data_IF_431648357522
#
_entry.id   IF_431648357522
#
_cell.length_a   1.000
_cell.length_b   1.000
_cell.length_c   1.000
_cell.angle_alpha   90.00
_cell.angle_beta   90.00
_cell.angle_gamma   90.00
#
_symmetry.space_group_name_H-M   'P 1'
#
loop_
_entity.id
_entity.type
_entity.pdbx_description
1 polymer ?
#
# COMPACT_ATOMS: atom_id res chain seq x y z
N UNK A 1 -50.73 2.62 15.48
CA UNK A 1 -49.60 2.02 15.35
C UNK A 1 -49.98 1.22 14.20
N UNK A 2 -48.97 1.40 13.36
CA UNK A 2 -49.07 0.66 11.70
C UNK A 2 -48.56 -0.85 11.96
N UNK A 3 -49.27 -1.77 12.30
CA UNK A 3 -49.08 -2.85 11.99
C UNK A 3 -48.03 -3.23 11.19
N UNK A 4 -47.04 -3.98 11.44
CA UNK A 4 -45.48 -4.09 10.22
C UNK A 4 -46.17 -5.24 9.18
N UNK A 5 -46.44 -4.99 8.21
CA UNK A 5 -46.57 -5.52 6.98
C UNK A 5 -45.43 -6.44 6.98
N UNK A 6 -45.56 -7.85 6.69
CA UNK A 6 -44.62 -8.81 6.47
C UNK A 6 -44.75 -9.33 5.03
N UNK A 7 -43.39 -9.32 4.38
CA UNK A 7 -43.54 -9.92 2.76
C UNK A 7 -42.84 -11.41 2.81
N UNK A 8 -43.32 -12.18 2.26
CA UNK A 8 -42.90 -13.51 1.59
C UNK A 8 -41.62 -13.32 0.50
N UNK A 9 -40.69 -13.34 0.69
CA UNK A 9 -39.53 -13.72 -0.09
C UNK A 9 -39.36 -15.13 -0.63
N UNK A 10 -39.55 -15.43 -1.42
CA UNK A 10 -39.25 -16.75 -2.28
C UNK A 10 -38.48 -17.13 -3.74
N UNK A 11 -37.45 -17.82 -2.49
CA UNK A 11 -36.56 -18.21 -3.56
C UNK A 11 -35.92 -19.64 -3.74
N UNK A 12 -36.12 -20.62 -4.86
CA UNK A 12 -36.56 -22.05 -4.94
C UNK A 12 -37.47 -22.32 -3.91
N UNK A 13 -36.54 -23.50 -3.18
CA UNK A 13 -37.26 -23.76 -2.49
C UNK A 13 -37.57 -23.34 -0.68
N UNK A 14 -37.05 -22.57 -1.12
CA UNK A 14 -37.26 -21.17 0.47
C UNK A 14 -38.21 -20.18 0.69
N UNK A 15 -38.45 -19.76 1.81
CA UNK A 15 -39.50 -18.59 2.04
C UNK A 15 -38.68 -17.65 3.13
N UNK A 16 -38.74 -16.85 3.13
CA UNK A 16 -38.24 -15.70 4.34
C UNK A 16 -39.44 -14.45 4.42
N UNK A 17 -39.41 -14.00 5.48
CA UNK A 17 -40.48 -13.46 5.98
C UNK A 17 -39.32 -11.89 6.56
N UNK A 18 -39.84 -11.42 5.89
CA UNK A 18 -39.09 -9.92 6.04
C UNK A 18 -39.93 -8.67 5.90
N UNK A 19 -39.35 -7.57 7.02
CA UNK A 19 -40.52 -6.48 7.07
C UNK A 19 -40.59 -5.73 5.94
N UNK A 20 -41.61 -4.82 5.06
CA UNK A 20 -41.92 -4.16 4.14
C UNK A 20 -41.13 -3.03 4.56
N UNK A 21 -41.21 -2.47 5.11
CA UNK A 21 -40.79 -1.37 5.41
C UNK A 21 -39.09 -1.27 5.55
N UNK A 22 -38.61 -1.96 6.01
CA UNK A 22 -36.93 -2.35 6.05
C UNK A 22 -36.40 -2.48 4.49
N UNK A 23 -37.69 -3.14 4.04
CA UNK A 23 -37.20 -3.49 2.57
C UNK A 23 -36.83 -2.35 1.92
N UNK A 24 -38.02 -1.64 1.84
CA UNK A 24 -37.68 -0.28 0.89
C UNK A 24 -37.10 0.81 1.52
N UNK A 25 -36.76 0.64 2.32
CA UNK A 25 -36.17 1.73 3.26
C UNK A 25 -33.93 1.12 2.66
N UNK A 26 -34.13 -0.07 2.65
CA UNK A 26 -32.14 -0.40 2.34
C UNK A 26 -32.40 -0.62 0.91
N UNK A 27 -33.22 -1.30 0.20
CA UNK A 27 -32.98 -1.61 -1.31
C UNK A 27 -34.14 -1.01 -2.11
N UNK A 28 -33.54 0.04 -2.84
CA UNK A 28 -34.24 1.21 -3.89
C UNK A 28 -35.10 -0.28 -5.38
N UNK A 29 -34.67 -1.58 -5.11
CA UNK A 29 -35.47 -2.26 -5.83
C UNK A 29 -36.55 -2.23 -5.39
N UNK A 30 -36.50 -3.20 -4.41
CA UNK A 30 -37.83 -3.67 -3.28
C UNK A 30 -38.39 -1.80 -2.93
N UNK A 31 -37.84 -0.77 -3.29
CA UNK A 31 -38.05 0.70 -3.19
C UNK A 31 -39.59 0.99 -4.39
N UNK A 32 -38.53 0.85 -5.61
CA UNK A 32 -38.98 0.92 -6.96
C UNK A 32 -40.07 -0.30 -7.40
N UNK A 33 -40.16 -1.63 -6.46
CA UNK A 33 -41.54 -2.27 -7.43
C UNK A 33 -42.39 -2.07 -6.30
N UNK A 34 -42.75 -1.21 -4.78
CA UNK A 34 -43.75 -1.33 -4.15
C UNK A 34 -44.09 -0.04 -4.60
N UNK A 35 -43.67 1.07 -4.86
CA UNK A 35 -43.85 2.41 -5.95
C UNK A 35 -43.94 2.60 -6.77
N UNK A 36 -44.13 0.93 -7.95
CA UNK A 36 -44.35 1.36 -9.10
C UNK A 36 -46.13 1.29 -9.57
N UNK A 37 -46.96 0.43 -8.75
CA UNK A 37 -48.36 0.48 -8.92
C UNK A 37 -48.48 -0.84 -9.49
N UNK A 38 -47.61 -1.40 -10.24
CA UNK A 38 -47.73 -2.71 -10.93
C UNK A 38 -48.45 -3.96 -10.15
N UNK A 39 -48.89 -5.08 -10.21
CA UNK A 39 -49.98 -6.08 -9.88
C UNK A 39 -48.57 -6.22 -8.28
N UNK A 40 -47.47 -6.71 -9.07
CA UNK A 40 -46.79 -7.39 -7.92
C UNK A 40 -46.10 -6.21 -6.75
N UNK A 41 -46.97 -4.99 -6.85
CA UNK A 41 -47.13 -3.92 -5.42
C UNK A 41 -47.61 -4.32 -4.45
N UNK A 42 -49.05 -5.16 -4.87
CA UNK A 42 -50.19 -5.38 -3.95
C UNK A 42 -50.00 -6.84 -3.98
N UNK A 43 -48.98 -7.77 -3.89
CA UNK A 43 -49.04 -9.04 -3.14
C UNK A 43 -48.05 -9.03 -2.34
N UNK A 44 -48.23 -9.78 -1.24
CA UNK A 44 -47.51 -10.04 0.12
C UNK A 44 -46.64 -11.02 0.05
N UNK A 45 -46.29 -11.78 -1.31
CA UNK A 45 -44.95 -12.56 -1.51
C UNK A 45 -44.18 -11.89 -3.04
N UNK A 46 -43.22 -12.33 -2.80
CA UNK A 46 -41.99 -11.57 -4.09
C UNK A 46 -41.29 -13.25 -4.27
N UNK A 47 -41.45 -13.84 -5.66
CA UNK A 47 -40.53 -14.48 -6.40
C UNK A 47 -39.48 -14.26 -6.84
N UNK A 48 -38.21 -14.64 -6.25
CA UNK A 48 -36.82 -14.00 -6.96
C UNK A 48 -35.89 -15.47 -8.07
N UNK A 49 -36.00 -14.88 -9.02
CA UNK A 49 -34.75 -16.23 -9.27
C UNK A 49 -33.65 -15.65 -9.97
N UNK A 50 -32.80 -16.73 -10.20
CA UNK A 50 -31.49 -15.91 -10.47
C UNK A 50 -30.31 -15.32 -9.34
N UNK A 51 -30.50 -16.00 -8.04
CA UNK A 51 -29.72 -15.22 -7.27
C UNK A 51 -29.48 -16.78 -6.39
N UNK A 52 -28.41 -16.29 -5.71
CA UNK A 52 -27.62 -17.23 -4.49
C UNK A 52 -28.85 -17.40 -3.20
N UNK A 53 -29.16 -18.47 -2.88
CA UNK A 53 -29.52 -18.87 -1.64
C UNK A 53 -28.97 -18.06 -0.28
N UNK A 54 -27.78 -18.38 -0.76
CA UNK A 54 -27.02 -17.64 0.57
C UNK A 54 -26.22 -16.22 0.85
N UNK A 55 -26.20 -15.84 -0.93
CA UNK A 55 -26.43 -14.35 -0.41
C UNK A 55 -27.57 -13.40 -0.15
N UNK A 56 -28.72 -13.94 -0.29
CA UNK A 56 -30.26 -13.57 -0.08
C UNK A 56 -30.05 -13.61 1.40
N UNK A 57 -29.73 -14.77 2.12
CA UNK A 57 -29.43 -15.06 3.56
C UNK A 57 -28.90 -13.92 4.35
N UNK A 58 -27.85 -13.48 3.74
CA UNK A 58 -26.56 -12.46 4.24
C UNK A 58 -27.62 -11.27 4.16
N UNK A 59 -28.03 -11.06 3.22
CA UNK A 59 -28.56 -9.71 2.53
C UNK A 59 -29.99 -9.16 3.50
N UNK A 60 -30.66 -10.49 3.84
CA UNK A 60 -31.62 -10.38 4.24
C UNK A 60 -30.95 -10.13 6.18
N UNK A 61 -30.29 -10.84 6.34
CA UNK A 61 -29.67 -10.70 7.65
C UNK A 61 -28.87 -9.30 8.07
N UNK A 62 -28.12 -8.74 7.46
CA UNK A 62 -28.07 -7.27 6.92
C UNK A 62 -29.15 -6.01 7.02
N UNK A 63 -30.23 -6.33 6.08
CA UNK A 63 -31.76 -5.60 6.37
C UNK A 63 -32.05 -5.40 7.50
N UNK A 64 -32.63 -6.70 8.34
CA UNK A 64 -32.50 -7.33 9.99
C UNK A 64 -31.62 -6.28 10.83
N UNK A 65 -30.38 -6.51 10.71
CA UNK A 65 -29.38 -6.64 11.94
C UNK A 65 -28.57 -4.85 11.59
N UNK A 66 -28.65 -4.76 10.44
CA UNK A 66 -27.46 -3.61 9.88
C UNK A 66 -26.01 -4.17 9.79
N UNK A 67 -26.05 -5.64 10.20
CA UNK A 67 -24.60 -6.29 10.37
C UNK A 67 -24.27 -7.38 9.11
N UNK A 68 -23.08 -7.17 8.89
CA UNK A 68 -22.68 -8.34 8.15
C UNK A 68 -21.68 -8.79 7.80
N UNK A 69 -21.28 -10.37 8.30
CA UNK A 69 -19.67 -10.50 8.53
C UNK A 69 -18.89 -10.77 6.91
N UNK A 70 -17.91 -10.32 6.58
CA UNK A 70 -17.28 -10.00 5.48
C UNK A 70 -16.36 -11.50 5.53
N UNK A 71 -16.81 -12.18 4.76
CA UNK A 71 -15.79 -13.19 4.36
C UNK A 71 -15.14 -13.72 3.37
N UNK A 72 -14.03 -13.64 2.42
CA UNK A 72 -14.03 -14.25 1.16
C UNK A 72 -14.79 -14.83 0.56
N UNK A 73 -14.67 -15.97 1.43
CA UNK A 73 -15.83 -17.42 0.50
C UNK A 73 -17.46 -16.77 0.65
N UNK A 74 -17.83 -15.55 1.22
CA UNK A 74 -19.16 -15.34 0.92
C UNK A 74 -19.07 -14.10 0.50
N UNK A 75 -18.12 -13.19 -0.47
CA UNK A 75 -17.93 -12.28 -1.08
C UNK A 75 -18.90 -11.85 -2.39
N UNK A 76 -18.70 -12.97 -3.23
CA UNK A 76 -19.27 -13.16 -4.78
C UNK A 76 -20.90 -13.28 -4.11
N UNK A 77 -21.45 -14.20 -3.83
CA UNK A 77 -23.07 -14.28 -3.30
C UNK A 77 -23.19 -12.81 -2.79
N UNK A 78 -22.60 -12.58 -1.85
CA UNK A 78 -22.98 -11.20 -1.30
C UNK A 78 -23.33 -9.83 -2.32
N UNK A 79 -21.90 -9.62 -3.23
CA UNK A 79 -21.55 -8.61 -3.78
C UNK A 79 -22.89 -8.74 -4.63
N UNK A 80 -23.27 -9.71 -5.65
CA UNK A 80 -24.27 -10.42 -6.42
C UNK A 80 -25.48 -9.70 -5.94
N UNK A 81 -26.25 -10.30 -4.69
CA UNK A 81 -27.41 -10.26 -4.38
C UNK A 81 -27.12 -8.46 -3.90
N UNK A 82 -26.44 -8.14 -3.62
CA UNK A 82 -26.86 -6.56 -3.00
C UNK A 82 -26.69 -5.41 -4.44
N UNK A 83 -25.99 -5.83 -5.24
CA UNK A 83 -25.55 -5.39 -6.86
C UNK A 83 -27.78 -5.53 -7.17
N UNK A 84 -28.10 -6.60 -7.28
CA UNK A 84 -29.36 -7.10 -7.74
C UNK A 84 -30.07 -6.47 -7.24
N UNK A 85 -30.36 -6.46 -5.99
CA UNK A 85 -31.37 -5.35 -4.76
C UNK A 85 -31.19 -4.46 -4.95
N UNK A 86 -30.15 -4.26 -5.43
CA UNK A 86 -29.34 -2.63 -5.31
C UNK A 86 -29.56 -2.15 -3.77
N UNK A 87 -28.88 -2.51 -3.04
CA UNK A 87 -28.76 -2.98 -1.40
C UNK A 87 -27.43 -1.48 -1.13
N UNK A 88 -27.44 -0.20 -1.47
CA UNK A 88 -26.57 1.06 -1.45
C UNK A 88 -25.79 0.11 -0.25
N UNK A 89 -26.36 0.50 0.78
CA UNK A 89 -25.48 0.28 2.35
C UNK A 89 -24.66 -0.38 2.35
N UNK A 90 -24.79 -1.52 1.60
CA UNK A 90 -23.91 -3.00 1.76
C UNK A 90 -22.82 -2.58 0.99
N UNK A 91 -22.96 -1.95 0.04
CA UNK A 91 -21.82 -1.27 -1.29
C UNK A 91 -20.93 -0.42 -0.27
N UNK A 92 -21.54 0.47 0.54
CA UNK A 92 -20.89 1.94 1.76
C UNK A 92 -20.29 0.71 2.10
N UNK A 93 -20.84 -0.08 2.96
CA UNK A 93 -19.46 -0.96 3.60
C UNK A 93 -18.89 -1.85 3.41
N UNK A 94 -18.68 -2.50 2.53
CA UNK A 94 -17.33 -2.98 1.64
C UNK A 94 -16.43 -2.07 1.19
N UNK A 95 -17.18 -0.85 0.82
CA UNK A 95 -16.50 0.51 1.06
C UNK A 95 -15.15 1.06 2.10
N UNK A 96 -15.66 0.49 3.02
CA UNK A 96 -15.03 0.88 4.32
C UNK A 96 -14.56 -0.23 5.08
N UNK A 97 -14.35 -1.56 4.50
CA UNK A 97 -13.63 -3.11 4.97
C UNK A 97 -13.10 -3.32 4.00
N UNK A 98 -12.12 -2.49 2.98
CA UNK A 98 -11.21 -2.91 1.97
C UNK A 98 -10.06 -3.36 2.73
N UNK A 99 -9.46 -4.51 2.32
CA UNK A 99 -8.13 -4.60 3.28
C UNK A 99 -6.91 -5.70 2.30
N UNK A 100 -6.05 -5.82 2.82
CA UNK A 100 -5.03 -6.84 1.84
C UNK A 100 -5.43 -7.87 1.28
N UNK A 101 -6.51 -8.50 2.47
CA UNK A 101 -6.74 -10.36 2.05
C UNK A 101 -8.21 -10.19 1.01
N UNK A 102 -9.05 -9.14 0.96
CA UNK A 102 -10.40 -9.16 0.42
C UNK A 102 -9.78 -8.34 -1.18
N UNK A 103 -9.47 -7.27 -0.97
CA UNK A 103 -9.03 -6.43 -2.07
C UNK A 103 -9.33 -6.75 -3.41
N UNK A 104 -8.40 -7.53 -4.03
CA UNK A 104 -8.20 -8.12 -5.24
C UNK A 104 -9.45 -9.32 -5.58
N UNK A 105 -10.07 -9.36 -4.80
CA UNK A 105 -11.22 -10.49 -5.24
C UNK A 105 -12.26 -9.04 -5.35
N UNK A 106 -12.36 -8.03 -4.00
CA UNK A 106 -13.56 -7.10 -4.53
C UNK A 106 -13.29 -6.61 -5.56
N UNK A 107 -12.05 -6.08 -6.21
CA UNK A 107 -11.90 -5.64 -7.19
C UNK A 107 -12.43 -6.41 -8.30
N UNK A 108 -12.19 -7.71 -8.71
CA UNK A 108 -12.88 -8.69 -9.41
C UNK A 108 -14.53 -8.47 -9.77
N UNK A 109 -14.88 -8.58 -8.89
CA UNK A 109 -16.42 -8.55 -8.55
C UNK A 109 -16.81 -7.17 -8.66
N UNK A 110 -16.73 -6.20 -7.91
CA UNK A 110 -16.56 -4.26 -8.72
C UNK A 110 -16.79 -4.76 -10.42
N UNK A 111 -15.95 -5.22 -10.75
CA UNK A 111 -15.56 -4.85 -12.32
C UNK A 111 -16.84 -5.31 -12.76
N UNK A 112 -16.68 -6.43 -12.31
CA UNK A 112 -17.91 -7.43 -13.23
C UNK A 112 -19.57 -7.13 -13.08
N UNK A 113 -19.58 -6.71 -11.39
CA UNK A 113 -20.73 -6.35 -11.78
C UNK A 113 -21.40 -4.93 -11.91
N UNK A 114 -20.40 -3.66 -12.20
CA UNK A 114 -19.99 -2.40 -12.73
C UNK A 114 -20.58 -1.67 -11.54
N UNK A 115 -20.05 -1.98 -10.51
CA UNK A 115 -19.93 -0.85 -9.55
C UNK A 115 -18.60 -0.27 -9.26
N UNK A 116 -18.61 0.66 -10.10
CA UNK A 116 -17.67 1.69 -10.18
C UNK A 116 -16.47 2.57 -9.51
N UNK A 117 -17.49 2.74 -8.25
CA UNK A 117 -16.87 3.18 -6.85
C UNK A 117 -16.19 2.23 -6.11
N UNK A 118 -16.92 1.03 -6.03
CA UNK A 118 -15.70 -0.01 -5.12
C UNK A 118 -14.50 -0.45 -6.30
N UNK A 119 -14.96 -0.90 -7.52
CA UNK A 119 -13.69 -0.69 -8.18
C UNK A 119 -12.60 0.10 -8.15
N UNK A 120 -12.95 1.66 -8.21
CA UNK A 120 -12.54 2.44 -8.14
C UNK A 120 -11.49 2.72 -6.78
N UNK A 121 -12.44 2.60 -5.93
CA UNK A 121 -11.42 2.37 -4.48
C UNK A 121 -10.78 1.09 -4.33
N UNK A 122 -10.59 0.18 -4.60
CA UNK A 122 -9.76 -1.08 -4.62
C UNK A 122 -8.78 -0.72 -5.18
N UNK A 123 -8.77 0.01 -6.71
CA UNK A 123 -8.06 0.09 -7.33
C UNK A 123 -6.46 1.17 -6.26
N UNK A 124 -7.42 1.97 -6.07
CA UNK A 124 -6.63 3.17 -5.18
C UNK A 124 -5.95 1.97 -4.05
N UNK A 125 -6.57 1.72 -3.35
CA UNK A 125 -6.26 0.94 -1.72
C UNK A 125 -4.68 0.07 -3.09
N UNK A 126 -4.80 -0.77 -3.85
CA UNK A 126 -3.93 -1.43 -4.11
C UNK A 126 -2.77 -0.56 -4.69
N UNK A 127 -2.53 0.67 -5.21
CA UNK A 127 -1.97 1.82 -5.64
C UNK A 127 -1.01 1.95 -4.23
N UNK A 128 -2.02 2.87 -3.32
CA UNK A 128 -1.45 3.16 -1.91
C UNK A 128 -0.93 2.02 -1.27
N UNK A 129 -0.93 0.78 -1.42
CA UNK A 129 -0.39 -0.19 -0.37
C UNK A 129 0.29 -1.23 -1.75
N UNK A 130 0.97 -0.56 -2.14
CA UNK A 130 1.44 -1.62 -3.36
C UNK A 130 2.79 -2.49 -3.22
N UNK A 131 3.75 -1.90 -1.96
CA UNK A 131 4.85 -3.24 -1.69
C UNK A 131 4.16 -4.47 -0.82
N UNK A 132 3.69 -4.37 0.27
CA UNK A 132 2.20 -4.99 0.91
C UNK A 132 1.55 -5.93 -0.33
N UNK A 133 0.98 -5.21 -1.44
CA UNK A 133 0.28 -6.22 -2.67
C UNK A 133 0.94 -7.16 -3.47
N UNK A 134 2.25 -6.69 -3.97
CA UNK A 134 3.42 -7.61 -4.52
C UNK A 134 4.08 -8.89 -4.15
N UNK A 135 3.73 -9.09 -2.98
CA UNK A 135 3.96 -9.82 -1.93
C UNK A 135 2.46 -11.13 -1.50
N UNK A 136 1.63 -10.72 -2.18
CA UNK A 136 0.34 -11.44 -2.37
C UNK A 136 -0.14 -12.12 -3.05
N UNK A 137 -0.09 -13.37 -2.89
CA UNK A 137 -0.51 -14.93 -3.83
C UNK A 137 -1.17 -14.15 -5.38
N UNK A 138 -2.24 -13.52 -4.30
CA UNK A 138 -3.77 -13.37 -5.16
C UNK A 138 -3.31 -12.03 -6.52
N UNK A 139 -2.41 -11.16 -6.32
CA UNK A 139 -1.60 -10.12 -6.65
C UNK A 139 -1.22 -10.54 -7.70
N UNK A 140 -0.18 -11.42 -7.56
CA UNK A 140 0.90 -12.22 -8.79
C UNK A 140 0.22 -13.12 -9.53
N UNK A 141 -1.19 -13.60 -9.52
CA UNK A 141 -1.49 -13.84 -10.02
C UNK A 141 -2.21 -13.12 -10.78
N UNK A 142 -2.70 -11.81 -11.18
CA UNK A 142 -3.34 -10.79 -11.89
C UNK A 142 -2.50 -10.86 -13.16
N UNK A 143 -2.92 -10.29 -13.95
CA UNK A 143 -2.63 -10.06 -15.73
C UNK A 143 -0.79 -8.92 -14.89
N UNK A 144 0.39 -9.24 -16.02
CA UNK A 144 1.07 -8.13 -15.88
C UNK A 144 0.80 -6.91 -16.42
N UNK A 145 -0.33 -6.47 -17.30
CA UNK A 145 -0.27 -4.74 -18.07
C UNK A 145 -1.59 -5.10 -16.63
N UNK A 146 -2.05 -5.13 -15.86
CA UNK A 146 -3.06 -4.68 -14.67
C UNK A 146 -1.35 -3.95 -13.78
N UNK A 147 -0.65 -5.24 -13.24
CA UNK A 147 0.36 -5.00 -11.96
C UNK A 147 1.04 -4.06 -12.85
N UNK A 148 1.53 -3.84 -13.85
CA UNK A 148 2.26 -2.43 -14.28
C UNK A 148 1.57 -1.25 -14.23
N UNK A 149 0.09 -1.63 -14.67
CA UNK A 149 -1.24 -0.09 -14.38
C UNK A 149 -1.40 0.07 -12.98
N UNK A 150 -1.46 -0.42 -12.07
CA UNK A 150 -1.08 -0.20 -10.34
C UNK A 150 -0.01 0.21 -9.97
N UNK A 151 1.38 0.18 -10.56
CA UNK A 151 2.51 0.44 -10.40
C UNK A 151 2.56 2.00 -11.04
N UNK A 152 1.59 2.03 -12.46
CA UNK A 152 2.24 3.59 -12.86
C UNK A 152 1.53 4.27 -12.90
N UNK A 153 0.36 3.95 -12.11
CA UNK A 153 -0.49 5.01 -10.91
C UNK A 153 -0.51 5.17 -9.54
N UNK A 154 0.89 4.36 -8.88
CA UNK A 154 1.45 4.95 -7.74
C UNK A 154 3.10 5.85 -8.39
N UNK A 155 3.18 5.76 -9.21
CA UNK A 155 3.75 6.96 -10.19
C UNK A 155 3.81 7.91 -10.38
N UNK A 156 1.74 8.13 -10.40
CA UNK A 156 1.74 9.49 -11.00
C UNK A 156 1.70 9.89 -9.71
N UNK A 157 1.73 11.47 -9.60
CA UNK A 157 1.75 12.64 -8.60
C UNK A 157 2.40 13.81 -8.86
N UNK A 158 2.99 14.98 -7.88
CA UNK A 158 3.74 15.59 -8.34
C UNK A 158 4.84 15.31 -7.78
N UNK A 159 5.70 15.36 -8.40
CA UNK A 159 7.37 15.59 -7.79
C UNK A 159 7.38 16.35 -6.44
N UNK A 160 8.02 15.91 -5.30
CA UNK A 160 8.18 16.91 -4.04
C UNK A 160 9.52 16.25 -3.82
N UNK A 161 10.41 17.57 -3.30
CA UNK A 161 11.52 17.32 -2.95
C UNK A 161 11.21 16.88 -1.03
N UNK A 162 11.90 16.15 -0.55
CA UNK A 162 11.67 15.82 0.42
C UNK A 162 13.30 15.87 1.28
N UNK A 163 13.36 16.80 2.43
CA UNK A 163 14.93 16.42 3.15
C UNK A 163 14.72 15.23 4.27
N UNK A 164 15.13 14.66 5.32
CA UNK A 164 15.35 14.26 6.80
C UNK A 164 16.64 13.96 7.07
N UNK A 165 16.41 14.15 8.25
CA UNK A 165 17.59 14.55 8.93
C UNK A 165 17.01 14.93 10.89
N UNK A 166 18.35 15.38 10.76
CA UNK A 166 18.00 16.02 12.67
C UNK A 166 18.12 17.42 12.08
N UNK A 167 17.11 18.39 11.70
CA UNK A 167 17.22 19.92 11.85
C UNK A 167 16.93 20.66 13.27
N UNK A 168 18.07 21.13 13.35
CA UNK A 168 18.22 21.91 14.41
C UNK A 168 18.58 23.17 14.31
N UNK A 169 18.26 23.72 13.19
CA UNK A 169 18.13 25.32 13.07
C UNK A 169 17.03 26.25 12.70
N UNK A 170 17.39 27.50 13.33
CA UNK A 170 16.45 28.38 13.35
C UNK A 170 16.25 29.21 12.56
N UNK A 171 17.12 28.59 10.80
CA UNK A 171 16.31 28.48 9.53
C UNK A 171 14.97 28.47 9.25
N UNK A 172 14.08 27.88 10.02
CA UNK A 172 12.78 26.85 9.97
C UNK A 172 11.62 28.29 10.90
N UNK A 173 11.14 29.13 9.94
CA UNK A 173 9.71 29.81 10.72
C UNK A 173 8.74 29.05 11.18
N UNK A 174 9.19 27.76 12.01
CA UNK A 174 8.32 26.71 12.65
C UNK A 174 8.04 26.64 13.76
N UNK A 175 7.10 27.14 14.46
CA UNK A 175 6.74 27.15 15.62
C UNK A 175 7.16 26.81 16.97
N UNK A 176 7.81 27.13 17.97
CA UNK A 176 8.68 26.10 18.84
C UNK A 176 7.30 24.95 19.52
N UNK A 177 8.11 24.09 18.96
CA UNK A 177 7.68 22.79 19.30
C UNK A 177 8.72 22.14 19.73
N UNK A 178 8.58 21.40 21.24
CA UNK A 178 9.74 20.43 21.92
C UNK A 178 10.28 19.36 21.26
N UNK A 179 9.91 19.17 20.29
CA UNK A 179 10.73 18.20 19.37
C UNK A 179 11.22 18.63 17.66
N UNK A 180 11.92 18.60 17.17
CA UNK A 180 12.67 19.11 16.29
C UNK A 180 12.08 18.39 14.71
N UNK A 181 11.16 18.86 13.79
CA UNK A 181 10.91 18.14 13.03
C UNK A 181 12.20 16.97 12.00
N UNK A 182 12.22 15.69 12.13
CA UNK A 182 12.68 14.97 11.42
C UNK A 182 12.91 14.96 9.49
N UNK A 183 11.33 15.44 8.97
CA UNK A 183 11.09 14.90 7.55
C UNK A 183 10.83 16.12 7.35
N UNK A 184 11.26 17.25 6.00
CA UNK A 184 10.58 18.43 5.34
C UNK A 184 10.60 18.23 3.98
N UNK A 185 8.97 18.88 3.65
CA UNK A 185 9.14 19.08 2.38
C UNK A 185 9.29 20.26 1.83
N UNK A 186 10.06 20.70 0.82
CA UNK A 186 9.99 21.94 -0.10
C UNK A 186 8.45 22.23 -1.01
N UNK A 187 8.01 23.31 -0.28
CA UNK A 187 6.68 23.78 -1.28
C UNK A 187 7.09 24.80 -2.19
N UNK A 188 7.06 24.36 -3.57
CA UNK A 188 7.44 25.33 -4.27
C UNK A 188 6.93 26.91 -4.85
N UNK A 189 5.65 26.70 -4.32
CA UNK A 189 4.85 27.60 -4.43
C UNK A 189 5.45 28.96 -3.21
N UNK A 190 5.54 28.48 -1.98
CA UNK A 190 6.22 29.59 -0.87
C UNK A 190 7.21 29.42 -0.76
N UNK A 191 8.33 28.79 -1.81
CA UNK A 191 9.88 28.73 -1.78
C UNK A 191 10.46 28.07 -0.05
N UNK A 192 9.44 27.78 0.56
CA UNK A 192 9.62 27.00 1.90
C UNK A 192 9.73 25.64 2.14
N UNK A 193 10.71 25.52 3.21
CA UNK A 193 10.47 24.06 3.60
C UNK A 193 9.85 23.89 4.80
N UNK A 194 8.28 23.13 4.66
CA UNK A 194 7.14 22.77 5.38
C UNK A 194 7.67 21.22 5.98
N UNK A 195 7.09 21.27 7.26
CA UNK A 195 7.23 20.05 8.37
C UNK A 195 6.08 18.86 7.31
N UNK A 196 6.55 17.56 7.67
CA UNK A 196 6.36 16.41 7.09
C UNK A 196 5.34 16.09 8.34
N UNK A 197 4.31 15.73 8.23
CA UNK A 197 3.48 14.97 9.83
C UNK A 197 4.02 14.01 10.02
N UNK A 198 4.42 12.65 8.92
CA UNK A 198 5.00 11.96 9.95
C UNK A 198 6.83 11.89 10.12
N UNK A 199 7.12 11.79 11.47
CA UNK A 199 8.43 12.05 11.88
C UNK A 199 9.34 10.55 11.66
N UNK A 200 10.54 10.50 11.47
CA UNK A 200 11.49 9.41 11.68
C UNK A 200 10.94 8.25 12.43
N UNK A 201 11.01 7.01 12.38
CA UNK A 201 10.85 6.03 13.21
C UNK A 201 11.53 6.17 14.58
N UNK A 202 11.09 5.47 15.63
CA UNK A 202 12.04 6.08 16.87
C UNK A 202 13.23 5.17 17.07
N UNK A 203 13.74 4.05 16.49
CA UNK A 203 15.11 3.46 16.09
C UNK A 203 15.67 4.16 15.33
N UNK A 204 15.27 4.99 14.58
CA UNK A 204 16.14 5.79 13.45
C UNK A 204 16.41 7.50 13.58
N UNK A 205 15.75 7.64 14.78
CA UNK A 205 16.28 8.94 15.46
C UNK A 205 17.99 9.04 16.10
N UNK A 206 18.41 9.76 15.62
CA UNK A 206 20.23 10.07 15.96
C UNK A 206 20.55 8.86 15.28
N UNK A 207 20.17 8.76 14.40
CA UNK A 207 21.26 7.89 13.33
C UNK A 207 21.51 8.39 11.96
N UNK A 208 22.79 8.48 12.12
CA UNK A 208 23.95 8.80 10.96
C UNK A 208 24.35 7.96 9.79
N UNK A 209 24.08 8.67 8.92
CA UNK A 209 25.14 8.09 7.86
C UNK A 209 24.13 6.50 7.11
N UNK A 210 22.97 6.45 7.60
CA UNK A 210 22.53 5.04 6.86
C UNK A 210 21.76 5.87 5.40
N UNK A 211 21.69 4.51 4.65
CA UNK A 211 21.38 4.85 2.91
C UNK A 211 19.91 5.00 2.86
N UNK A 212 19.77 6.00 1.73
CA UNK A 212 18.72 6.54 1.24
C UNK A 212 18.37 6.42 -0.01
N UNK A 213 16.92 5.94 -0.58
CA UNK A 213 16.46 5.91 -1.28
C UNK A 213 14.94 5.95 -1.99
N UNK A 214 14.99 6.22 -3.29
CA UNK A 214 12.88 6.08 -3.73
C UNK A 214 13.30 5.10 -4.81
N UNK A 215 12.29 3.89 -3.88
CA UNK A 215 12.16 2.70 -5.23
C UNK A 215 10.11 2.69 -5.55
N UNK A 216 9.88 2.92 -5.98
CA UNK A 216 7.89 2.93 -6.70
C UNK A 216 7.34 3.72 -5.57
N UNK A 217 8.01 5.31 -6.05
CA UNK A 217 7.29 6.01 -4.98
C UNK A 217 6.96 6.03 -2.95
N UNK A 218 8.14 5.26 -2.72
CA UNK A 218 8.52 4.54 -1.34
C UNK A 218 9.86 5.76 -1.12
N UNK A 219 9.77 5.70 -0.30
CA UNK A 219 11.54 6.28 0.32
C UNK A 219 11.58 5.64 1.28
N UNK A 220 13.03 5.11 1.21
CA UNK A 220 13.86 3.89 2.15
C UNK A 220 14.71 4.77 2.91
N UNK A 221 15.04 4.26 4.55
CA UNK A 221 16.02 4.41 5.20
C UNK A 221 16.52 3.35 5.77
N UNK A 222 17.52 3.07 5.30
CA UNK A 222 18.51 2.02 6.13
C UNK A 222 19.96 1.99 6.41
N UNK A 223 19.63 0.99 7.46
CA UNK A 223 21.31 0.93 8.39
C UNK A 223 21.48 2.25 9.01
N UNK A 224 22.65 2.34 9.35
CA UNK A 224 23.33 3.79 9.54
C UNK A 224 24.03 3.27 11.11
N UNK A 225 24.89 4.38 11.97
CA UNK A 225 24.92 4.61 13.04
C UNK A 225 24.58 5.56 14.41
N UNK A 226 24.51 4.72 15.24
CA UNK A 226 23.91 5.20 16.46
C UNK A 226 25.01 6.52 17.41
N UNK A 227 23.97 7.45 17.57
CA UNK A 227 25.83 8.27 18.44
C UNK A 227 26.33 7.42 19.46
N UNK A 228 25.59 6.01 20.10
CA UNK A 228 26.06 5.14 21.33
C UNK A 228 27.14 4.10 20.72
N UNK A 229 27.84 4.93 19.10
CA UNK A 229 28.42 4.59 18.76
C UNK A 229 28.13 2.68 18.00
N UNK A 230 26.96 2.47 18.01
CA UNK A 230 27.00 1.36 17.44
C UNK A 230 25.92 1.28 15.64
N UNK A 231 26.61 0.43 14.66
CA UNK A 231 25.80 0.13 13.53
C UNK A 231 24.44 -0.90 14.02
N UNK A 232 23.58 -0.26 13.01
CA UNK A 232 22.34 -0.89 12.71
C UNK A 232 22.04 -1.59 11.66
N UNK A 233 21.31 -2.57 11.38
CA UNK A 233 20.42 -3.10 10.30
C UNK A 233 19.02 -2.77 9.84
N UNK A 234 18.44 -2.05 10.84
CA UNK A 234 16.98 -1.56 10.75
C UNK A 234 16.78 -0.73 9.10
N UNK A 235 15.35 -0.89 8.87
CA UNK A 235 15.37 -1.10 7.30
C UNK A 235 13.38 -0.57 7.41
N UNK A 236 13.58 0.78 6.78
CA UNK A 236 12.14 1.42 7.21
C UNK A 236 11.83 1.95 5.26
N UNK A 237 10.80 2.54 5.20
CA UNK A 237 10.23 2.51 4.34
C UNK A 237 9.35 3.34 4.26
N UNK A 238 8.95 4.84 4.06
CA UNK A 238 7.81 5.93 4.21
C UNK A 238 7.23 5.77 2.82
N UNK A 239 5.65 5.67 3.35
CA UNK A 239 4.56 5.53 2.42
C UNK A 239 3.93 7.11 2.14
N UNK A 240 4.14 7.67 0.98
CA UNK A 240 3.22 9.43 0.88
C UNK A 240 1.73 9.00 0.72
N UNK A 241 1.43 7.80 0.32
CA UNK A 241 0.08 7.76 0.04
C UNK A 241 -0.74 8.23 1.40
N UNK A 242 -0.31 7.55 2.16
CA UNK A 242 -0.28 7.13 3.87
C UNK A 242 0.10 8.03 4.80
N UNK A 243 0.94 8.75 4.65
CA UNK A 243 1.79 9.29 5.52
C UNK A 243 2.77 8.34 6.89
N UNK A 244 2.48 7.64 6.19
CA UNK A 244 3.08 6.44 7.35
C UNK A 244 4.54 5.61 6.82
N UNK A 245 5.58 5.30 8.00
CA UNK A 245 6.44 4.39 7.86
C UNK A 245 6.05 2.98 8.28
N UNK A 246 6.85 2.54 7.48
CA UNK A 246 6.62 0.63 7.92
C UNK A 246 8.39 0.20 7.91
N UNK A 247 8.46 -0.42 8.74
CA UNK A 247 9.54 -1.58 8.93
C UNK A 247 9.12 -2.68 7.63
N UNK A 248 10.73 -2.93 7.18
CA UNK A 248 10.66 -3.74 6.64
C UNK A 248 11.87 -4.82 6.56
N UNK A 249 12.12 -5.77 6.02
CA UNK A 249 13.45 -6.95 6.57
C UNK A 249 14.75 -5.65 6.73
N UNK A 250 15.11 -6.13 7.72
CA UNK A 250 16.31 -5.97 8.23
C UNK A 250 17.88 -6.43 7.18
N UNK A 251 19.11 -5.59 7.25
CA UNK A 251 20.12 -5.79 6.30
C UNK A 251 20.61 -7.08 7.20
N UNK A 252 21.42 -7.96 6.44
CA UNK A 252 21.92 -9.01 6.92
C UNK A 252 23.85 -8.68 7.68
N UNK A 253 23.76 -7.75 7.01
CA UNK A 253 25.36 -7.00 7.73
C UNK A 253 24.83 -5.48 7.45
N UNK A 254 25.13 -5.41 9.18
CA UNK A 254 24.82 -3.85 9.66
C UNK A 254 26.23 -3.75 9.29
N UNK A 255 25.93 -2.20 8.86
CA UNK A 255 26.49 -0.71 7.98
C UNK A 255 26.40 0.51 8.03
N UNK A 256 27.22 1.36 7.91
CA UNK A 256 27.07 2.93 7.89
C UNK A 256 28.00 3.19 6.96
N UNK A 257 27.66 4.42 6.47
CA UNK A 257 28.64 5.61 5.51
C UNK A 257 28.43 4.88 3.90
N UNK A 258 27.48 4.06 3.32
CA UNK A 258 27.37 3.48 2.37
C UNK A 258 26.30 4.21 1.33
N UNK A 259 25.92 2.93 0.21
CA UNK A 259 25.00 3.94 -0.41
C UNK A 259 24.01 2.93 -0.86
N UNK A 260 22.81 3.33 -0.71
CA UNK A 260 21.65 3.24 -0.81
C UNK A 260 20.86 3.24 -2.42
N UNK A 261 20.80 2.56 -3.50
CA UNK A 261 20.24 2.57 -5.09
C UNK A 261 19.27 1.84 -5.44
N UNK A 262 18.22 2.69 -5.92
CA UNK A 262 17.56 1.89 -6.71
C UNK A 262 17.59 1.65 -7.97
N UNK A 263 17.69 0.38 -8.61
CA UNK A 263 18.16 -0.25 -9.44
C UNK A 263 17.13 -1.28 -10.19
N UNK A 264 16.63 -0.99 -11.46
CA UNK A 264 15.45 -2.41 -12.04
C UNK A 264 14.56 -3.26 -10.85
N UNK A 265 13.33 -2.18 -10.10
CA UNK A 265 13.02 -2.50 -9.62
C UNK A 265 13.44 -3.04 -7.81
N UNK A 266 15.08 -3.04 -7.56
CA UNK A 266 15.40 -3.81 -6.20
C UNK A 266 15.88 -2.87 -5.77
N UNK A 267 16.43 -2.53 -4.81
CA UNK A 267 17.24 -1.84 -3.40
C UNK A 267 18.72 -2.64 -3.71
N UNK A 268 19.89 -1.90 -3.70
CA UNK A 268 21.37 -2.27 -3.93
C UNK A 268 21.55 -1.51 -2.23
N UNK A 269 22.10 -1.94 -1.38
CA UNK A 269 22.98 -1.63 0.09
C UNK A 269 24.41 -1.74 -0.49
N UNK A 270 25.18 -1.03 -1.09
CA UNK A 270 26.75 -0.81 -1.69
C UNK A 270 27.68 -0.51 -0.37
N UNK A 271 28.54 -1.41 -0.32
CA UNK A 271 29.65 -1.43 0.56
C UNK A 271 29.41 -0.47 2.07
N UNK A 272 30.27 0.40 2.52
CA UNK A 272 30.27 0.90 3.93
C UNK A 272 31.51 0.81 4.73
N UNK A 273 31.34 1.41 5.72
CA UNK A 273 32.50 1.05 7.08
C UNK A 273 33.24 0.36 7.05
N UNK A 274 34.66 -0.41 6.52
CA UNK A 274 35.32 -1.70 6.74
C UNK A 274 34.07 -2.90 5.95
N UNK A 275 33.35 -2.26 5.09
CA UNK A 275 32.12 -3.31 4.67
C UNK A 275 32.49 -3.60 2.81
N UNK A 276 32.81 -4.52 1.72
CA UNK A 276 32.66 -4.58 0.69
C UNK A 276 31.25 -5.42 0.14
N UNK A 277 31.07 -5.98 1.03
CA UNK A 277 29.55 -6.54 0.77
C UNK A 277 28.32 -5.90 -0.21
N UNK A 278 27.83 -6.55 -1.00
CA UNK A 278 26.40 -5.79 -1.48
C UNK A 278 25.17 -6.77 -1.36
N UNK A 279 24.14 -5.55 -0.65
CA UNK A 279 22.88 -6.56 -0.45
C UNK A 279 22.09 -6.08 -1.72
N UNK A 280 21.09 -6.74 -1.90
CA UNK A 280 19.91 -6.79 -3.15
C UNK A 280 18.48 -6.85 -1.99
N UNK A 281 18.06 -6.20 -1.84
CA UNK A 281 16.48 -6.22 -1.43
C UNK A 281 15.33 -6.63 -2.67
N UNK A 282 14.90 -7.23 -2.28
CA UNK A 282 13.52 -7.42 -3.29
C UNK A 282 12.56 -7.32 -2.63
N UNK A 283 11.25 -6.35 -2.80
CA UNK A 283 10.08 -6.13 -1.98
C UNK A 283 8.83 -6.73 -2.55
N UNK A 284 9.24 -8.32 -3.45
CA UNK A 284 8.46 -8.77 -3.50
C UNK A 284 8.59 -9.98 -2.90
N UNK A 285 9.41 -10.18 -1.93
CA UNK A 285 9.82 -11.55 -1.67
C UNK A 285 10.40 -10.50 0.28
N UNK A 286 10.46 -8.99 0.69
CA UNK A 286 10.34 -8.45 2.06
C UNK A 286 12.05 -8.90 2.71
N UNK A 287 13.41 -9.84 1.28
CA UNK A 287 14.21 -10.31 1.43
C UNK A 287 15.64 -9.36 1.39
N UNK A 288 16.30 -9.32 1.81
CA UNK A 288 18.13 -8.96 1.49
C UNK A 288 18.72 -9.95 0.94
N UNK A 289 19.56 -10.27 0.08
CA UNK A 289 19.97 -11.14 -0.69
C UNK A 289 21.67 -10.97 -0.79
N UNK A 290 23.09 -11.25 -0.63
CA UNK A 290 24.19 -11.21 -1.31
C UNK A 290 24.43 -11.18 -2.33
N UNK A 291 25.20 -10.14 -2.99
CA UNK A 291 25.04 -9.91 -4.44
C UNK A 291 26.86 -9.73 -4.46
N UNK A 292 27.23 -10.45 -5.39
CA UNK A 292 28.78 -9.93 -5.62
C UNK A 292 29.26 -8.57 -4.84
N UNK A 293 30.34 -8.57 -4.42
CA UNK A 293 30.96 -7.62 -3.72
C UNK A 293 31.95 -6.53 -4.32
N UNK A 294 32.08 -5.84 -3.72
CA UNK A 294 33.32 -4.67 -4.22
C UNK A 294 34.32 -5.53 -3.78
N UNK A 295 35.63 -4.95 -4.73
CA UNK A 295 36.89 -6.16 -4.32
C UNK A 295 37.65 -5.20 -3.42
N UNK A 296 37.26 -4.26 -2.99
CA UNK A 296 37.95 -3.85 -1.42
C UNK A 296 36.95 -3.06 -0.92
N UNK A 297 37.00 -3.16 0.68
CA UNK A 297 35.57 -2.50 1.44
C UNK A 297 36.15 -0.70 1.17
N UNK A 298 34.67 -0.14 1.16
CA UNK A 298 34.49 1.00 0.56
C UNK A 298 33.14 1.87 0.92
N UNK A 299 34.08 3.30 1.48
CA UNK A 299 33.15 4.00 2.62
C UNK A 299 33.08 5.40 2.22
N UNK A 300 32.42 6.45 2.08
CA UNK A 300 31.76 7.37 1.88
C UNK A 300 32.18 8.11 0.53
N UNK A 301 31.98 6.95 -0.40
CA UNK A 301 31.83 7.15 -2.11
C UNK A 301 30.77 7.64 -2.37
N UNK A 302 30.83 7.87 -3.74
CA UNK A 302 29.93 8.54 -4.21
C UNK A 302 29.03 7.05 -5.09
N UNK A 303 28.44 7.45 -5.17
CA UNK A 303 26.91 5.89 -6.52
C UNK A 303 26.10 6.49 -7.37
N UNK A 304 25.53 6.29 -8.46
CA UNK A 304 24.32 6.69 -8.94
C UNK A 304 24.43 5.62 -9.66
N UNK A 305 22.79 5.58 -10.40
CA UNK A 305 21.71 4.62 -11.26
C UNK A 305 21.92 5.31 -12.38
N UNK A 306 22.47 4.74 -13.54
CA UNK A 306 22.13 5.04 -14.96
C UNK A 306 22.26 3.88 -15.75
N UNK A 307 20.83 3.55 -16.43
CA UNK A 307 20.21 2.66 -17.58
C UNK A 307 20.16 1.89 -16.98
N UNK A 308 19.92 1.19 -15.75
CA UNK A 308 19.69 -0.32 -15.28
C UNK A 308 21.30 -0.29 -14.63
N UNK A 309 22.39 0.64 -14.96
CA UNK A 309 23.91 0.16 -14.14
C UNK A 309 24.05 1.20 -13.09
N UNK A 310 24.68 0.29 -11.87
CA UNK A 310 25.59 1.38 -10.93
C UNK A 310 27.19 1.62 -11.07
N UNK A 311 27.14 2.78 -11.02
CA UNK A 311 28.32 3.54 -11.30
C UNK A 311 28.84 4.23 -9.47
N UNK A 312 29.99 3.49 -9.43
CA UNK A 312 30.77 3.71 -7.98
C UNK A 312 32.07 4.60 -8.41
N UNK A 313 32.12 5.69 -7.67
CA UNK A 313 33.26 6.55 -7.80
C UNK A 313 33.73 7.21 -6.26
N UNK A 314 35.06 7.08 -5.92
CA UNK A 314 36.06 7.66 -5.26
C UNK A 314 35.90 6.92 -4.05
N UNK A 315 35.65 7.44 -2.73
CA UNK A 315 35.81 6.80 -1.35
C UNK A 315 36.97 6.63 -0.56
N UNK A 316 37.16 5.98 0.65
CA UNK A 316 38.17 5.71 1.27
C UNK A 316 38.35 4.13 1.47
N UNK A 317 39.08 3.44 1.56
CA UNK A 317 39.46 2.10 1.81
C UNK A 317 40.62 1.84 3.12
N UNK A 318 40.07 0.83 3.87
CA UNK A 318 41.16 0.94 5.40
C UNK A 318 42.73 0.86 5.40
N UNK A 319 43.21 0.93 4.19
CA UNK A 319 44.36 0.01 3.93
C UNK A 319 45.15 1.19 3.57
N UNK A 320 44.98 2.34 3.57
CA UNK A 320 45.70 3.87 3.16
C UNK A 320 44.73 4.68 2.56
N UNK A 321 45.42 6.11 3.10
CA UNK A 321 44.74 7.31 3.36
C UNK A 321 45.21 8.37 1.69
N UNK A 322 45.10 7.35 0.87
CA UNK A 322 44.82 7.27 -1.01
C UNK A 322 44.08 7.69 -1.07
N UNK A 323 43.54 8.46 -1.09
CA UNK A 323 42.08 9.20 -2.74
C UNK A 323 42.38 8.39 -3.59
N UNK A 324 41.31 7.35 -3.95
CA UNK A 324 41.45 6.48 -5.18
C UNK A 324 40.44 7.48 -5.92
N UNK A 325 41.18 7.80 -7.21
CA UNK A 325 40.17 8.59 -8.15
C UNK A 325 39.96 7.08 -8.86
N UNK A 326 39.15 6.14 -8.50
CA UNK A 326 39.13 5.01 -9.29
C UNK A 326 37.74 4.79 -9.16
N UNK A 327 37.63 5.43 -10.74
CA UNK A 327 36.00 5.33 -11.50
C UNK A 327 35.75 3.61 -11.26
N UNK A 328 34.90 2.89 -10.46
CA UNK A 328 34.54 1.98 -10.87
C UNK A 328 33.27 1.63 -11.28
N UNK A 329 33.32 1.29 -12.69
CA UNK A 329 32.01 0.77 -12.99
C UNK A 329 31.80 -0.72 -12.34
N UNK A 330 30.63 -0.88 -12.04
CA UNK A 330 30.13 -2.66 -11.89
C UNK A 330 29.30 -2.49 -12.59
N UNK A 331 29.48 -3.73 -13.09
CA UNK A 331 28.27 -4.29 -14.18
C UNK A 331 27.46 -5.82 -13.06
N UNK A 332 26.39 -5.25 -12.60
CA UNK A 332 25.30 -5.71 -12.67
C UNK A 332 24.17 -6.14 -13.27
N UNK A 333 24.31 -7.20 -14.65
CA UNK A 333 23.73 -8.26 -14.97
C UNK A 333 23.54 -9.45 -15.71
N UNK A 334 23.40 -10.38 -14.89
CA UNK A 334 22.93 -11.49 -15.51
C UNK A 334 22.78 -12.75 -14.41
N UNK A 335 21.99 -12.87 -13.27
CA UNK A 335 22.00 -14.07 -13.08
C UNK A 335 20.72 -15.01 -13.82
N UNK A 336 20.98 -15.44 -14.61
CA UNK A 336 20.53 -16.61 -16.34
C UNK A 336 19.19 -17.00 -15.25
#
# INVERSE_FOLDING_TARGET
MSSEQMIAIMIEDKTYSVSKRKLIEKSDYFRALYSSGMKESEEDSVQLQGLSVHGLELVIEFINTAKVQIDNETLEDLIETASFLQVTSIVKLLLSEIKLDNCVELYKLAEFYGIHDLSSACLKFMTCHYHPMVRRQEFRHLPAAFRQQVRDLRMKGTATLIAIGDFIGTSLDLAHQDEPWSMLRYDEVSQRWLPLASNLPSDMVNVRGYGSAVLDNYLFIVGGYRMTSQEISAAHCYNPCRNEWNQIASLNQKRSNFKLLAVNGKLYAVGGQSVSSVECYNPELDWWSSVASLPDPLAEFSACECKGMMYVMGGYTARGVNIIYTSIAFLFERIT
#
